data_IF_555036599697
#
_entry.id   IF_555036599697
#
_cell.length_a   1.000
_cell.length_b   1.000
_cell.length_c   1.000
_cell.angle_alpha   90.00
_cell.angle_beta   90.00
_cell.angle_gamma   90.00
#
_symmetry.space_group_name_H-M   'P 1'
#
loop_
_entity.id
_entity.type
_entity.pdbx_description
1 polymer ?
#
# COMPACT_ATOMS: atom_id res chain seq x y z
N UNK A 1 1.91 -16.31 3.56
CA UNK A 1 0.02 -15.94 3.24
C UNK A 1 -0.37 -17.21 2.61
N UNK A 2 0.24 -18.05 1.18
CA UNK A 2 -0.62 -18.90 0.79
C UNK A 2 -0.90 -19.93 1.82
N UNK A 3 0.16 -20.42 2.71
CA UNK A 3 -0.07 -21.39 4.37
C UNK A 3 -1.19 -21.20 5.52
N UNK A 4 -1.33 -20.13 5.55
CA UNK A 4 -2.16 -19.44 6.50
C UNK A 4 -3.66 -19.56 5.64
N UNK A 5 -3.86 -19.19 4.47
CA UNK A 5 -5.37 -19.67 4.06
C UNK A 5 -5.24 -20.99 2.87
N UNK A 6 -4.12 -21.97 3.44
CA UNK A 6 -4.51 -23.21 3.33
C UNK A 6 -4.44 -23.95 4.77
N UNK A 7 -3.91 -23.58 5.85
CA UNK A 7 -4.93 -23.50 7.04
C UNK A 7 -5.96 -23.37 7.45
N UNK A 8 -6.60 -22.46 7.18
CA UNK A 8 -7.90 -21.98 7.05
C UNK A 8 -8.49 -22.64 6.23
N UNK A 9 -8.44 -22.78 5.01
CA UNK A 9 -9.18 -23.85 4.38
C UNK A 9 -9.23 -25.20 4.55
N UNK A 10 -8.38 -25.36 5.53
CA UNK A 10 -8.44 -27.33 6.13
C UNK A 10 -9.03 -26.88 7.60
N UNK A 11 -9.91 -26.31 7.89
CA UNK A 11 -10.31 -25.99 9.35
C UNK A 11 -9.08 -25.94 10.44
N UNK A 12 -7.91 -25.85 10.33
CA UNK A 12 -6.48 -26.19 11.35
C UNK A 12 -6.74 -25.48 12.02
N UNK A 13 -6.65 -23.86 11.72
CA UNK A 13 -7.11 -22.74 12.07
C UNK A 13 -8.32 -22.26 12.40
N UNK A 14 -9.24 -21.17 13.11
CA UNK A 14 -10.16 -20.60 13.14
C UNK A 14 -10.06 -19.05 12.19
N UNK A 15 -9.12 -18.69 12.36
CA UNK A 15 -9.38 -17.17 11.34
C UNK A 15 -7.66 -16.94 11.30
N UNK A 16 -7.19 -16.13 10.24
CA UNK A 16 -6.07 -15.60 9.65
C UNK A 16 -6.12 -14.34 9.45
N UNK A 17 -4.73 -13.29 9.19
CA UNK A 17 -4.79 -12.39 8.25
C UNK A 17 -4.35 -12.49 6.98
N UNK A 18 -5.02 -12.41 6.29
CA UNK A 18 -4.80 -12.49 4.67
C UNK A 18 -5.08 -11.30 3.93
N UNK A 19 -3.83 -11.33 2.58
CA UNK A 19 -4.08 -10.15 1.72
C UNK A 19 -4.44 -10.60 0.56
N UNK A 20 -4.22 -9.95 -0.39
CA UNK A 20 -4.73 -10.57 -1.81
C UNK A 20 -3.64 -10.95 -2.39
N UNK A 21 -3.54 -11.93 -2.91
CA UNK A 21 -4.92 -12.64 -3.68
C UNK A 21 -5.85 -13.65 -2.42
N UNK A 22 -4.65 -14.43 -1.82
CA UNK A 22 -4.74 -15.20 -0.59
C UNK A 22 -6.49 -14.99 -0.12
N UNK A 23 -6.72 -13.86 0.30
CA UNK A 23 -8.53 -13.17 0.99
C UNK A 23 -9.17 -13.80 0.20
N UNK A 24 -9.28 -13.53 -1.26
CA UNK A 24 -9.77 -13.64 -2.25
C UNK A 24 -10.31 -15.34 -2.43
N UNK A 25 -9.38 -16.03 -2.32
CA UNK A 25 -9.51 -17.53 -2.61
C UNK A 25 -10.10 -18.21 -1.15
N UNK A 26 -9.85 -17.46 -0.32
CA UNK A 26 -10.48 -17.78 0.99
C UNK A 26 -11.84 -17.32 1.29
N UNK A 27 -12.24 -16.75 0.66
CA UNK A 27 -13.61 -15.87 0.36
C UNK A 27 -15.07 -16.92 -0.41
N UNK A 28 -13.91 -17.27 -1.31
CA UNK A 28 -14.91 -18.12 -2.58
C UNK A 28 -14.77 -19.45 -1.73
N UNK A 29 -14.10 -20.03 -0.70
CA UNK A 29 -13.76 -21.34 -0.50
C UNK A 29 -15.20 -21.06 0.79
N UNK A 30 -16.00 -19.86 0.96
CA UNK A 30 -16.85 -19.82 2.22
C UNK A 30 -16.26 -19.27 3.15
N UNK A 31 -15.34 -18.75 3.41
CA UNK A 31 -14.25 -18.00 4.63
C UNK A 31 -15.50 -16.49 4.55
N UNK A 32 -15.42 -16.07 6.00
CA UNK A 32 -16.02 -14.49 5.79
C UNK A 32 -14.64 -13.63 6.36
N UNK A 33 -15.10 -12.06 5.84
CA UNK A 33 -13.89 -11.27 6.77
C UNK A 33 -14.83 -11.08 7.83
N UNK A 34 -14.29 -11.14 8.48
CA UNK A 34 -14.33 -10.33 9.89
C UNK A 34 -14.52 -9.06 10.37
N UNK A 35 -12.72 -8.33 9.61
CA UNK A 35 -12.15 -7.22 9.79
C UNK A 35 -11.42 -7.05 8.94
N UNK A 36 -11.82 -5.78 7.83
CA UNK A 36 -11.25 -5.07 6.94
C UNK A 36 -10.33 -4.11 7.51
N UNK A 37 -9.18 -4.35 8.21
CA UNK A 37 -8.01 -3.21 8.63
C UNK A 37 -7.89 -2.21 7.77
N UNK A 38 -8.34 -1.93 6.72
CA UNK A 38 -8.31 -0.62 5.64
C UNK A 38 -9.01 0.40 5.87
N UNK A 39 -10.12 -0.37 6.70
CA UNK A 39 -11.21 0.49 7.02
C UNK A 39 -11.12 1.02 8.54
N UNK A 40 -10.27 0.37 9.58
CA UNK A 40 -10.05 0.40 10.67
C UNK A 40 -9.49 1.65 11.34
N UNK A 41 -8.87 2.85 10.84
CA UNK A 41 -7.91 3.65 11.21
C UNK A 41 -6.75 3.30 11.65
N UNK A 42 -6.00 1.88 11.16
CA UNK A 42 -5.04 1.84 11.74
C UNK A 42 -3.74 1.91 10.67
N UNK A 43 -3.03 2.64 11.21
CA UNK A 43 -1.85 3.28 10.38
C UNK A 43 -0.99 2.91 10.91
N UNK A 44 -0.54 1.78 9.70
CA UNK A 44 0.59 1.51 9.45
C UNK A 44 1.57 1.46 8.33
N UNK A 45 2.34 1.22 7.95
CA UNK A 45 3.14 1.62 7.03
C UNK A 45 3.93 0.16 6.49
N UNK A 46 2.76 -0.35 5.73
CA UNK A 46 3.25 -1.77 4.61
C UNK A 46 3.72 -1.83 4.15
N UNK A 47 4.06 -0.95 2.99
CA UNK A 47 4.69 -0.48 1.88
C UNK A 47 4.91 1.02 1.80
N UNK A 48 5.72 1.19 1.01
CA UNK A 48 6.40 2.91 0.80
C UNK A 48 7.47 2.86 -0.21
N UNK A 49 7.25 3.92 -0.87
CA UNK A 49 8.34 4.47 -1.96
C UNK A 49 9.98 5.05 -1.03
N UNK A 50 10.72 3.72 -1.31
CA UNK A 50 12.10 4.42 -0.38
C UNK A 50 13.09 4.75 -1.42
N UNK A 51 14.15 5.97 -1.66
CA UNK A 51 15.07 6.08 -1.89
C UNK A 51 16.35 6.70 -0.76
N UNK A 52 17.58 6.79 -1.39
CA UNK A 52 18.67 7.48 -0.36
C UNK A 52 18.54 9.00 -0.48
N UNK A 53 19.20 9.47 1.08
CA UNK A 53 18.76 10.76 0.98
C UNK A 53 20.21 11.90 -0.04
N UNK A 54 21.25 10.76 -0.86
CA UNK A 54 22.09 11.47 -1.60
C UNK A 54 21.01 11.21 -2.95
N UNK A 55 20.45 10.31 -3.24
CA UNK A 55 19.73 10.74 -4.66
C UNK A 55 18.69 11.55 -4.72
N UNK A 56 18.22 11.90 -3.67
CA UNK A 56 17.07 13.10 -2.94
C UNK A 56 17.51 14.47 -3.15
N UNK A 57 19.12 14.62 -2.84
CA UNK A 57 19.92 15.80 -3.23
C UNK A 57 20.46 15.75 -4.36
N UNK A 58 20.76 15.32 -4.92
CA UNK A 58 21.27 14.84 -5.99
C UNK A 58 20.44 14.88 -7.69
N UNK A 59 19.74 14.38 -7.47
CA UNK A 59 18.31 14.14 -9.01
C UNK A 59 16.95 14.18 -8.31
N UNK A 60 16.80 15.28 -7.23
CA UNK A 60 15.61 15.85 -7.06
C UNK A 60 14.41 15.79 -7.81
N UNK A 61 14.92 16.60 -8.94
CA UNK A 61 13.98 16.21 -10.34
C UNK A 61 13.02 15.13 -10.40
N UNK A 62 14.06 13.93 -10.75
CA UNK A 62 13.79 12.81 -11.12
C UNK A 62 12.65 12.11 -10.15
N UNK A 63 13.27 12.22 -8.67
CA UNK A 63 12.46 11.81 -7.40
C UNK A 63 11.03 12.44 -7.71
N UNK A 64 10.89 13.68 -8.11
CA UNK A 64 10.05 14.29 -8.49
C UNK A 64 8.76 13.46 -9.71
N UNK A 65 9.67 13.31 -10.60
CA UNK A 65 8.93 12.86 -11.57
C UNK A 65 8.60 11.92 -11.26
N UNK A 66 8.95 11.09 -10.95
CA UNK A 66 8.81 9.36 -10.58
C UNK A 66 7.56 9.61 -9.34
N UNK A 67 7.56 10.29 -8.42
CA UNK A 67 6.36 10.65 -7.64
C UNK A 67 5.16 11.19 -8.92
N UNK A 68 5.04 11.99 -9.83
CA UNK A 68 4.18 12.30 -10.79
C UNK A 68 3.63 11.12 -11.44
N UNK A 69 5.10 10.17 -11.99
CA UNK A 69 3.96 9.19 -12.69
C UNK A 69 3.14 7.91 -11.88
N UNK A 70 3.93 8.04 -10.49
CA UNK A 70 2.98 7.20 -9.64
C UNK A 70 1.37 7.71 -9.21
N UNK A 71 1.51 8.87 -9.08
CA UNK A 71 0.50 9.06 -9.10
C UNK A 71 -0.85 9.24 -9.83
N UNK A 72 -0.36 9.14 -11.37
CA UNK A 72 -0.99 8.93 -12.04
C UNK A 72 -1.15 7.49 -12.47
N UNK A 73 -0.12 6.61 -12.03
CA UNK A 73 -1.03 5.31 -12.19
C UNK A 73 -1.66 4.45 -10.97
N UNK A 74 -1.57 5.66 -9.70
CA UNK A 74 -2.31 5.46 -8.90
C UNK A 74 -4.20 5.72 -9.89
N UNK A 75 -3.80 6.81 -9.84
CA UNK A 75 -5.52 7.62 -10.05
C UNK A 75 -5.84 6.54 -11.65
N UNK A 76 -4.99 6.08 -12.38
CA UNK A 76 -5.41 5.04 -13.68
C UNK A 76 -6.06 3.67 -12.73
N UNK A 77 -5.22 3.13 -11.83
CA UNK A 77 -6.28 2.08 -11.05
C UNK A 77 -7.55 2.26 -10.87
N UNK A 78 -7.48 3.37 -10.38
CA UNK A 78 -8.87 3.94 -9.75
C UNK A 78 -10.37 4.25 -11.13
N UNK A 79 -10.03 4.60 -12.09
CA UNK A 79 -10.47 5.27 -12.99
C UNK A 79 -10.94 4.40 -14.55
N UNK A 80 -9.57 3.34 -14.62
CA UNK A 80 -9.85 3.06 -15.56
C UNK A 80 -9.59 1.00 -15.36
N UNK A 81 -10.18 1.06 -14.37
CA UNK A 81 -10.41 -0.32 -14.20
C UNK A 81 -10.38 -1.92 -15.12
N UNK A 82 -10.85 -1.75 -15.93
CA UNK A 82 -10.41 -2.94 -17.18
C UNK A 82 -9.32 -3.33 -17.49
N UNK A 83 -8.70 -1.89 -17.69
CA UNK A 83 -7.32 -1.71 -18.56
C UNK A 83 -6.54 -1.91 -17.54
N UNK A 84 -6.44 -1.62 -15.80
CA UNK A 84 -5.48 -2.22 -14.68
C UNK A 84 -5.70 -3.14 -14.64
N UNK A 85 -7.05 -4.42 -14.61
CA UNK A 85 -6.62 -6.03 -14.52
C UNK A 85 -5.85 -6.19 -15.92
N UNK A 86 -6.19 -5.66 -17.11
CA UNK A 86 -5.59 -6.19 -18.17
C UNK A 86 -4.15 -6.08 -17.45
N UNK A 87 -3.80 -5.08 -17.46
CA UNK A 87 -2.09 -4.64 -16.84
C UNK A 87 -1.87 -5.90 -15.75
N UNK A 88 -2.63 -6.01 -15.12
CA UNK A 88 -2.65 -6.98 -13.60
C UNK A 88 -2.38 -8.38 -14.33
N UNK A 89 -3.13 -8.85 -15.29
CA UNK A 89 -3.26 -10.30 -15.94
C UNK A 89 -1.89 -10.37 -16.59
N UNK A 90 -1.39 -9.64 -17.10
CA UNK A 90 0.03 -9.58 -18.00
C UNK A 90 1.40 -9.59 -17.06
N UNK A 91 1.42 -8.27 -15.64
CA UNK A 91 2.74 -8.43 -15.43
C UNK A 91 2.36 -9.29 -13.52
N UNK A 92 1.20 -9.52 -13.32
CA UNK A 92 1.33 -10.67 -11.55
C UNK A 92 0.91 -12.09 -12.21
N UNK A 93 0.63 -12.12 -13.66
CA UNK A 93 0.05 -13.69 -14.36
C UNK A 93 -1.10 -14.01 -13.47
N UNK A 94 -1.89 -13.69 -13.18
CA UNK A 94 -3.45 -14.06 -12.84
C UNK A 94 -4.07 -13.88 -13.69
N UNK A 95 -4.88 -15.14 -13.98
CA UNK A 95 -5.89 -15.22 -15.48
C UNK A 95 -7.11 -15.65 -14.95
N UNK A 96 -7.55 -15.73 -13.79
CA UNK A 96 -8.59 -16.03 -12.62
C UNK A 96 -9.48 -14.35 -12.67
N UNK A 97 -10.46 -14.00 -13.45
CA UNK A 97 -11.02 -12.75 -12.95
C UNK A 97 -11.55 -12.29 -11.81
N UNK A 98 -11.83 -13.28 -11.03
CA UNK A 98 -12.36 -13.25 -10.05
C UNK A 98 -10.93 -12.51 -8.73
N UNK A 99 -10.05 -13.35 -8.85
CA UNK A 99 -8.71 -12.73 -8.36
C UNK A 99 -7.79 -11.41 -8.90
N UNK A 100 -7.91 -10.94 -10.09
CA UNK A 100 -8.01 -10.06 -10.82
C UNK A 100 -8.89 -9.21 -9.86
N UNK A 101 -10.00 -9.00 -10.17
CA UNK A 101 -10.87 -8.18 -8.94
C UNK A 101 -10.46 -8.07 -7.62
N UNK A 102 -10.39 -8.66 -7.03
CA UNK A 102 -10.16 -9.31 -5.52
C UNK A 102 -8.66 -7.90 -5.16
N UNK A 103 -7.64 -8.44 -5.95
CA UNK A 103 -6.09 -7.97 -6.47
C UNK A 103 -7.09 -6.45 -6.58
N UNK A 104 -7.12 -5.76 -7.55
CA UNK A 104 -7.89 -4.67 -7.49
C UNK A 104 -8.08 -4.18 -6.94
N UNK A 105 -9.34 -4.34 -5.95
CA UNK A 105 -10.38 -4.07 -5.07
C UNK A 105 -9.12 -3.60 -3.87
N UNK A 106 -8.06 -5.12 -3.21
CA UNK A 106 -7.08 -4.75 -2.44
C UNK A 106 -6.01 -3.14 -2.79
N UNK A 107 -5.71 -3.30 -3.94
CA UNK A 107 -5.24 -1.84 -4.00
C UNK A 107 -5.89 -0.79 -4.45
N UNK A 108 -6.98 -0.89 -4.61
CA UNK A 108 -7.57 0.77 -4.38
C UNK A 108 -7.70 0.58 -2.60
N UNK A 109 -8.26 -0.80 -1.38
CA UNK A 109 -8.56 -0.13 -0.29
C UNK A 109 -7.00 0.46 0.27
N UNK A 110 -6.00 0.01 -0.09
CA UNK A 110 -4.84 0.13 0.13
C UNK A 110 -3.41 1.24 -0.11
N UNK A 111 -4.15 1.75 -1.16
CA UNK A 111 -3.33 2.85 -1.80
C UNK A 111 -3.79 3.91 -1.15
N UNK A 112 -3.06 4.99 -1.20
CA UNK A 112 -3.98 6.58 -0.91
C UNK A 112 -3.34 7.15 -2.17
N UNK A 113 -4.43 7.68 -2.48
CA UNK A 113 -4.58 8.67 -3.97
C UNK A 113 -3.39 9.46 -3.62
N UNK A 114 -3.12 10.41 -2.27
CA UNK A 114 -1.99 11.17 -1.59
C UNK A 114 -0.75 10.41 -1.21
N UNK A 115 0.51 9.89 -1.44
CA UNK A 115 1.24 9.25 -0.80
C UNK A 115 1.79 10.04 0.19
N UNK A 116 0.81 10.59 0.76
CA UNK A 116 1.77 11.04 2.18
C UNK A 116 2.36 9.82 3.30
N UNK A 117 3.40 9.89 3.91
CA UNK A 117 3.50 9.31 5.05
C UNK A 117 2.99 9.77 6.33
N UNK A 118 2.10 8.86 6.83
CA UNK A 118 1.66 9.62 8.14
C UNK A 118 2.23 9.27 9.50
N UNK A 119 2.92 10.09 10.45
CA UNK A 119 3.92 10.05 11.35
C UNK A 119 3.28 8.55 12.11
N UNK A 120 1.78 8.60 12.36
CA UNK A 120 1.42 7.55 13.40
C UNK A 120 1.72 6.38 13.15
N UNK A 121 1.83 6.39 11.58
CA UNK A 121 2.17 4.49 10.83
C UNK A 121 3.42 4.32 11.04
N UNK A 122 4.38 5.55 11.04
CA UNK A 122 5.86 5.13 11.30
C UNK A 122 6.27 5.30 12.48
N UNK A 123 5.28 5.77 13.67
CA UNK A 123 5.90 5.32 15.32
C UNK A 123 5.11 4.54 15.29
N UNK A 124 4.34 3.53 15.13
CA UNK A 124 4.06 2.07 15.02
C UNK A 124 5.01 1.15 15.11
N UNK A 125 5.39 1.66 13.68
CA UNK A 125 6.52 0.43 13.60
C UNK A 125 8.12 0.87 14.17
N UNK A 126 8.47 2.03 14.96
CA UNK A 126 9.42 2.26 15.56
C UNK A 126 9.24 1.91 17.25
N UNK A 127 7.64 2.05 17.16
CA UNK A 127 7.58 1.27 19.04
C UNK A 127 8.18 0.00 18.59
N UNK A 128 7.23 -1.03 17.72
CA UNK A 128 7.67 -2.33 17.52
C UNK A 128 9.23 -2.31 18.03
N UNK A 129 9.73 -1.79 17.20
CA UNK A 129 11.44 -1.47 17.15
C UNK A 129 11.91 -1.41 18.50
N UNK A 130 11.00 -0.20 18.96
CA UNK A 130 12.10 -0.11 20.07
C UNK A 130 12.13 -1.09 21.08
N UNK A 131 11.18 -2.22 20.84
CA UNK A 131 10.85 -3.25 22.15
C UNK A 131 11.80 -3.94 21.89
N UNK A 132 12.55 -4.45 20.43
CA UNK A 132 13.44 -5.65 20.17
C UNK A 132 14.76 -4.73 20.09
N UNK A 133 14.84 -3.48 20.22
CA UNK A 133 16.46 -2.70 20.06
C UNK A 133 16.43 -1.34 20.54
N UNK A 134 17.32 -1.56 22.12
CA UNK A 134 16.88 -0.85 22.68
C UNK A 134 17.18 1.17 22.11
N UNK A 135 18.78 0.67 20.98
CA UNK A 135 19.11 2.16 20.44
C UNK A 135 17.92 2.83 19.80
N UNK A 136 17.03 2.10 19.12
CA UNK A 136 15.77 2.68 18.71
C UNK A 136 14.92 4.03 19.51
N UNK A 137 14.79 3.78 20.46
CA UNK A 137 14.21 5.19 21.62
C UNK A 137 15.23 6.24 21.27
N UNK A 138 16.49 6.22 20.73
CA UNK A 138 16.83 7.58 20.51
C UNK A 138 15.98 8.45 18.94
N UNK A 139 15.31 7.80 18.03
CA UNK A 139 14.80 8.15 16.90
C UNK A 139 13.19 8.31 17.37
N UNK A 140 13.02 9.70 16.31
CA UNK A 140 11.69 10.30 16.28
C UNK A 140 11.57 9.78 14.88
N UNK A 141 10.04 9.39 14.43
CA UNK A 141 9.33 9.20 13.08
C UNK A 141 9.45 10.03 11.95
N UNK A 142 10.21 11.27 12.23
CA UNK A 142 10.36 12.15 10.89
C UNK A 142 11.78 11.92 10.16
N UNK A 143 12.59 11.05 11.02
CA UNK A 143 13.75 10.59 10.62
C UNK A 143 13.91 9.51 9.81
N UNK A 144 12.79 9.32 9.19
CA UNK A 144 12.38 7.54 8.35
C UNK A 144 11.38 7.80 7.38
N UNK A 145 11.20 9.30 7.35
CA UNK A 145 10.32 9.59 6.03
C UNK A 145 10.39 11.09 5.78
N UNK A 146 10.09 11.38 4.73
CA UNK A 146 10.42 12.92 3.73
C UNK A 146 9.29 13.00 2.60
N UNK A 147 8.09 14.03 2.74
CA UNK A 147 7.36 14.15 2.71
C UNK A 147 7.01 15.80 1.39
N UNK A 148 8.47 16.65 1.75
CA UNK A 148 8.31 17.33 0.95
C UNK A 148 8.51 17.09 -0.45
N UNK A 149 8.28 16.50 -1.30
CA UNK A 149 8.62 16.28 -2.84
C UNK A 149 6.74 16.00 -2.84
N UNK A 150 6.19 15.53 -2.30
CA UNK A 150 4.91 15.18 -2.16
C UNK A 150 4.10 16.22 -1.91
N UNK A 151 4.59 17.09 -1.18
CA UNK A 151 3.60 18.67 -0.32
C UNK A 151 3.97 19.68 -1.64
N UNK A 152 5.43 19.20 -2.16
CA UNK A 152 5.24 20.66 -3.79
C UNK A 152 4.60 20.23 -4.54
N UNK A 153 4.15 18.55 -4.91
CA UNK A 153 3.12 17.98 -5.46
C UNK A 153 1.81 18.54 -5.37
N UNK A 154 1.46 18.94 -3.96
CA UNK A 154 0.02 19.26 -3.60
C UNK A 154 0.10 20.51 -3.75
N UNK A 155 1.17 21.36 -3.30
CA UNK A 155 1.10 23.35 -3.39
C UNK A 155 0.89 23.45 -5.31
N UNK A 156 1.72 22.68 -5.82
CA UNK A 156 1.62 22.83 -7.44
C UNK A 156 0.00 22.38 -7.90
N UNK A 157 -0.79 21.82 -7.37
CA UNK A 157 -1.86 21.44 -7.84
C UNK A 157 -2.24 20.25 -8.58
N UNK A 158 -1.01 19.55 -8.52
CA UNK A 158 -1.33 18.19 -8.99
C UNK A 158 -1.98 16.75 -8.99
N UNK A 159 -2.09 16.50 -7.48
CA UNK A 159 -3.01 16.16 -7.06
C UNK A 159 -4.40 16.33 -6.89
N UNK A 160 -4.59 17.81 -6.96
CA UNK A 160 -6.47 18.47 -7.23
C UNK A 160 -5.91 18.34 -8.49
N UNK A 161 -5.51 18.28 -9.70
CA UNK A 161 -6.31 17.90 -11.41
C UNK A 161 -6.22 16.41 -11.31
N UNK A 162 -5.44 15.95 -10.59
CA UNK A 162 -6.24 14.43 -11.06
C UNK A 162 -7.27 14.03 -10.06
N UNK A 163 -7.68 14.20 -9.16
CA UNK A 163 -8.39 14.05 -8.35
C UNK A 163 -9.97 15.20 -8.09
N UNK A 164 -9.99 16.25 -8.82
CA UNK A 164 -11.05 17.39 -8.98
C UNK A 164 -11.86 16.26 -10.34
N UNK A 165 -13.16 16.00 -10.59
CA UNK A 165 -14.41 15.77 -11.45
C UNK A 165 -15.32 16.58 -10.76
#
# INVERSE_FOLDING_TARGET
MPELAAALNSDSISAAPLSAPSSYVAEQRGNRVIANLAHEGIYFVIAGLTTTRRFLREQRSDAKAFLRAFGRATHFIFEQRDQAKSILRKYAKIDDPGMLEGSLKYAQDFTEKIPLVKREGVQVVLDQEMAKNPPAKEFTPERFYDNSLVQELIHEGFYKSLWSK
#
